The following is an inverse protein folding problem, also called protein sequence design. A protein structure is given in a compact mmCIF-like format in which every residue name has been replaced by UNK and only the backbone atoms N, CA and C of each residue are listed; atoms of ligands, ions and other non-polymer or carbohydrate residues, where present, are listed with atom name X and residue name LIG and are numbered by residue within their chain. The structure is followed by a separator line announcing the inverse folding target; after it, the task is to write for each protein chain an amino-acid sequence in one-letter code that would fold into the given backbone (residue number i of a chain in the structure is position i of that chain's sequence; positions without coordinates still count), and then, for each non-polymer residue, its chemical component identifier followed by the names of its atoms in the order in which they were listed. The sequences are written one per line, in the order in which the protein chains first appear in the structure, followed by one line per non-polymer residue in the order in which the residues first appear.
data_IF_619875262680
#
_entry.id   IF_619875262680
#
_cell.length_a   1.000
_cell.length_b   1.000
_cell.length_c   1.000
_cell.angle_alpha   90.00
_cell.angle_beta   90.00
_cell.angle_gamma   90.00
#
_symmetry.space_group_name_H-M   'P 1'
#
loop_
_entity.id
_entity.type
_entity.pdbx_description
1 polymer ?
#
# COMPACT_ATOMS: atom_id res chain seq x y z
N UNK A 1 -10.51 -7.57 8.76
CA UNK A 1 -10.21 -6.28 8.28
C UNK A 1 -10.66 -5.66 7.78
N UNK A 2 -10.84 -4.68 7.78
CA UNK A 2 -11.40 -3.72 6.30
C UNK A 2 -9.91 -3.46 5.85
N UNK A 3 -10.04 -2.98 4.35
CA UNK A 3 -9.47 -2.59 3.66
C UNK A 3 -8.71 -1.23 4.42
N UNK A 4 -9.45 -0.15 4.91
CA UNK A 4 -8.60 0.72 5.41
C UNK A 4 -8.22 0.47 6.71
N UNK A 5 -8.28 -0.60 7.53
CA UNK A 5 -7.52 -0.84 8.54
C UNK A 5 -6.71 -1.37 8.21
N UNK A 6 -6.22 -2.11 7.34
CA UNK A 6 -4.87 -2.94 6.88
C UNK A 6 -4.24 -1.84 6.40
N UNK A 7 -4.38 -0.81 5.51
CA UNK A 7 -3.66 0.52 4.75
C UNK A 7 -3.19 1.57 6.00
N UNK A 8 -4.19 1.99 6.73
CA UNK A 8 -3.65 2.45 8.28
C UNK A 8 -2.52 2.01 8.51
N UNK A 9 -2.30 0.53 8.97
CA UNK A 9 -1.80 -0.63 9.96
C UNK A 9 -0.24 -0.37 9.25
N UNK A 10 -0.41 -0.63 7.63
CA UNK A 10 0.69 -0.52 6.89
C UNK A 10 1.62 0.99 7.17
N UNK A 11 1.17 2.10 6.55
CA UNK A 11 0.86 3.07 6.66
C UNK A 11 1.75 3.83 8.04
N UNK A 12 1.41 2.92 9.19
CA UNK A 12 1.92 3.38 10.41
C UNK A 12 3.62 2.45 10.67
N UNK A 13 3.46 1.13 10.10
CA UNK A 13 4.98 0.37 10.00
C UNK A 13 5.52 1.47 9.39
N UNK A 14 5.53 2.16 8.04
CA UNK A 14 6.46 3.05 6.97
C UNK A 14 7.10 3.80 7.76
N UNK A 15 6.04 4.70 8.24
CA UNK A 15 6.32 6.29 9.04
C UNK A 15 7.08 5.66 10.53
N UNK A 16 7.02 4.21 11.02
CA UNK A 16 8.03 3.77 12.24
C UNK A 16 9.48 3.45 11.22
N UNK A 17 9.65 2.44 10.30
CA UNK A 17 10.67 2.89 9.34
C UNK A 17 11.43 3.85 9.08
N UNK A 18 10.45 4.89 8.47
CA UNK A 18 10.82 6.48 8.14
C UNK A 18 12.12 7.35 9.19
N UNK A 19 11.29 6.89 10.77
CA UNK A 19 11.78 7.31 11.75
C UNK A 19 13.23 6.10 11.82
N UNK A 20 13.23 5.25 12.13
CA UNK A 20 14.78 4.47 12.10
C UNK A 20 15.73 5.33 10.72
N UNK A 21 15.49 5.16 9.75
CA UNK A 21 16.15 5.98 8.48
C UNK A 21 16.65 7.03 9.00
N UNK A 22 16.00 8.03 9.34
CA UNK A 22 16.47 9.51 10.03
C UNK A 22 17.21 9.46 11.02
N UNK A 23 17.21 8.61 12.02
CA UNK A 23 17.98 8.41 13.41
C UNK A 23 19.60 7.70 13.12
N UNK A 24 19.62 7.44 12.32
CA UNK A 24 20.98 6.92 11.14
C UNK A 24 22.21 7.84 11.18
N UNK A 25 22.90 7.92 11.94
CA UNK A 25 24.46 8.88 12.46
C UNK A 25 25.23 8.95 10.77
N UNK A 26 25.11 8.32 10.16
CA UNK A 26 25.76 7.94 8.74
C UNK A 26 26.65 7.18 8.91
N UNK A 27 27.27 6.11 9.87
CA UNK A 27 28.97 5.89 10.60
C UNK A 27 29.17 4.92 9.87
N UNK A 28 28.72 4.24 8.75
CA UNK A 28 29.20 3.19 8.05
C UNK A 28 29.13 3.85 6.39
N UNK A 29 30.77 3.23 5.70
CA UNK A 29 30.74 3.53 4.50
C UNK A 29 29.38 3.58 3.83
N UNK A 30 29.08 4.48 2.27
CA UNK A 30 28.12 4.35 1.85
C UNK A 30 27.97 3.03 0.86
N UNK A 31 29.24 2.27 0.68
CA UNK A 31 29.08 0.77 -0.32
C UNK A 31 29.07 -0.45 0.58
N UNK A 32 29.23 0.11 2.54
CA UNK A 32 29.25 -0.84 2.88
C UNK A 32 28.15 -0.80 3.99
N UNK A 33 26.77 -0.54 3.74
CA UNK A 33 25.60 -0.58 4.94
C UNK A 33 25.54 -1.63 5.84
N UNK A 34 25.40 -1.39 7.26
CA UNK A 34 24.94 -2.45 7.78
C UNK A 34 23.78 -3.62 7.23
N UNK A 35 23.91 -4.82 7.73
CA UNK A 35 22.65 -5.45 7.98
C UNK A 35 21.42 -5.29 8.54
N UNK A 36 21.51 -4.46 8.87
CA UNK A 36 20.62 -3.44 9.67
C UNK A 36 19.37 -2.68 8.74
N UNK A 37 20.25 -2.01 7.79
CA UNK A 37 20.18 -1.08 6.93
C UNK A 37 19.26 -1.58 5.46
N UNK A 38 20.58 -2.85 5.36
CA UNK A 38 19.82 -3.86 4.21
C UNK A 38 18.09 -4.61 4.31
N UNK A 39 18.32 -4.53 5.82
CA UNK A 39 16.78 -5.43 5.73
C UNK A 39 15.63 -4.31 6.25
N UNK A 40 16.11 -3.33 6.74
CA UNK A 40 15.09 -2.17 6.85
C UNK A 40 14.49 -1.56 5.45
N UNK A 41 15.64 -1.37 4.34
CA UNK A 41 15.06 -1.04 2.97
C UNK A 41 14.43 -1.95 2.48
N UNK A 42 14.88 -3.51 2.47
CA UNK A 42 14.13 -4.75 2.11
C UNK A 42 12.48 -5.03 2.06
N UNK A 43 12.79 -4.37 3.38
CA UNK A 43 11.57 -4.44 4.52
C UNK A 43 10.24 -3.49 4.03
N UNK A 44 10.64 -2.00 3.74
CA UNK A 44 9.91 -1.16 3.78
C UNK A 44 9.74 -1.12 1.83
N UNK A 45 10.73 -1.92 1.01
CA UNK A 45 9.83 -1.75 -0.44
C UNK A 45 8.82 -3.05 -0.44
N UNK A 46 9.12 -3.67 0.53
CA UNK A 46 7.80 -5.23 0.57
C UNK A 46 6.40 -4.63 1.40
N UNK A 47 6.56 -3.73 2.23
CA UNK A 47 5.26 -2.73 2.78
C UNK A 47 4.97 -1.90 1.63
N UNK A 48 5.33 -1.33 1.02
CA UNK A 48 5.25 -0.17 -0.28
C UNK A 48 4.51 -1.28 -1.40
N UNK A 49 5.03 -2.53 -1.42
CA UNK A 49 3.98 -3.36 -2.40
C UNK A 49 2.96 -3.84 -2.04
N UNK A 50 2.95 -4.02 -0.36
CA UNK A 50 1.69 -4.72 0.30
C UNK A 50 0.49 -3.53 -0.47
N UNK A 51 0.82 -1.95 0.71
CA UNK A 51 0.20 -1.04 0.09
C UNK A 51 -0.42 -0.79 -1.48
N UNK A 52 0.93 -0.68 -2.28
CA UNK A 52 -0.09 -0.85 -3.93
C UNK A 52 -0.82 -1.93 -3.81
N UNK A 53 -0.97 -2.98 -3.80
CA UNK A 53 -1.85 -4.21 -3.90
C UNK A 53 -3.35 -4.22 -2.84
N UNK A 54 -3.23 -3.09 -1.99
CA UNK A 54 -4.13 -3.05 -1.61
C UNK A 54 -5.20 -1.95 -1.71
N UNK A 55 -4.36 -1.20 -2.17
CA UNK A 55 -5.00 0.29 -2.78
C UNK A 55 -5.90 -0.60 -4.57
N UNK A 56 -5.41 -1.11 -4.78
CA UNK A 56 -5.61 -2.07 -6.47
C UNK A 56 -6.80 -2.62 -6.11
N UNK A 57 -6.81 -3.54 -5.12
CA UNK A 57 -7.52 -4.18 -4.76
C UNK A 57 -9.01 -3.36 -4.11
N UNK A 58 -9.35 -2.25 -3.62
CA UNK A 58 -9.84 -1.22 -3.05
C UNK A 58 -10.32 -0.64 -4.67
N UNK A 59 -9.74 -0.44 -5.23
CA UNK A 59 -10.22 0.37 -6.67
C UNK A 59 -10.77 -0.65 -7.25
N UNK A 60 -10.65 -1.98 -7.39
CA UNK A 60 -11.34 -2.85 -8.17
C UNK A 60 -12.45 -3.06 -7.69
N UNK A 61 -12.19 -3.10 -6.41
CA UNK A 61 -13.80 -3.43 -5.66
C UNK A 61 -15.28 -2.13 -5.95
N UNK A 62 -14.79 -1.02 -5.60
CA UNK A 62 -15.46 0.12 -5.91
C UNK A 62 -15.40 0.35 -7.28
N UNK A 63 -15.37 -0.34 -8.65
CA UNK A 63 -15.30 -0.41 -10.09
C UNK A 63 -16.17 -1.86 -10.17
N UNK A 64 -16.24 -2.84 -9.53
CA UNK A 64 -17.26 -3.71 -9.05
C UNK A 64 -18.57 -3.63 -8.29
N UNK A 65 -18.47 -2.58 -7.26
CA UNK A 65 -19.93 -1.86 -7.43
C UNK A 65 -20.60 -1.17 -7.59
N UNK A 66 -20.01 -0.38 -8.30
CA UNK A 66 -20.88 0.66 -9.28
C UNK A 66 -21.16 0.04 -10.56
N UNK A 67 -20.29 -0.72 -11.12
CA UNK A 67 -20.86 -1.34 -12.44
C UNK A 67 -21.92 -2.67 -11.88
N UNK A 68 -22.24 -3.01 -10.50
CA UNK A 68 -23.22 -3.66 -10.48
C UNK A 68 -24.18 -2.98 -9.91
N UNK A 69 -24.42 -1.73 -9.16
CA UNK A 69 -25.55 -0.71 -8.82
C UNK A 69 -25.77 -0.37 -10.42
N UNK A 70 -25.18 0.46 -11.23
CA UNK A 70 -25.76 1.31 -12.40
C UNK A 70 -25.75 -0.03 -13.70
N UNK A 71 -25.63 -1.23 -13.75
CA UNK A 71 -26.19 -2.36 -14.31
C UNK A 71 -27.28 -2.22 -14.76
N UNK A 72 -28.19 -2.27 -13.78
CA UNK A 72 -29.73 -1.86 -14.38
C UNK A 72 -30.46 -0.58 -14.71
N UNK A 73 -29.45 0.10 -14.68
CA UNK A 73 -30.09 1.26 -15.44
C UNK A 73 -29.46 1.35 -16.54
N UNK A 74 -28.15 0.67 -17.11
CA UNK A 74 -28.00 0.60 -18.44
C UNK A 74 -28.74 -0.71 -19.55
N UNK A 75 -29.26 -1.64 -18.59
CA UNK A 75 -29.87 -3.04 -18.70
C UNK A 75 -31.44 -1.95 -19.46
N UNK A 76 -32.20 -1.21 -18.41
CA UNK A 76 -33.14 -0.40 -18.85
C UNK A 76 -32.82 0.41 -20.35
N UNK A 77 -32.22 1.30 -19.96
CA UNK A 77 -31.99 2.32 -21.24
C UNK A 77 -30.99 1.20 -22.50
N UNK A 78 -30.89 0.01 -22.69
CA UNK A 78 -30.49 -0.68 -23.97
C UNK A 78 -32.03 -1.14 -24.13
N UNK A 79 -33.13 -1.20 -23.48
CA UNK A 79 -34.30 -2.19 -23.99
C UNK A 79 -35.06 -0.66 -24.81
N UNK A 80 -34.93 0.67 -24.67
CA UNK A 80 -35.76 1.56 -25.59
C UNK A 80 -35.30 1.22 -26.87
#
# INVERSE_FOLDING_TARGET
TSFDDEIAALTLQLEEIGIYSQAGKGKHAVDRPPDSDLAYASFQAELQDCQASLEDRRLARSIGAAVHSDGAVVTELASE
#
